data_IF_101430382872
#
_entry.id   IF_101430382872
#
_cell.length_a   1.000
_cell.length_b   1.000
_cell.length_c   1.000
_cell.angle_alpha   90.00
_cell.angle_beta   90.00
_cell.angle_gamma   90.00
#
_symmetry.space_group_name_H-M   'P 1'
#
loop_
_entity.id
_entity.type
_entity.pdbx_description
1 polymer ?
#
# COMPACT_ATOMS: atom_id res chain seq x y z
N UNK A 1 -20.51 -4.89 23.72
CA UNK A 1 -19.72 -4.13 22.38
C UNK A 1 -19.76 -5.19 21.19
N UNK A 2 -20.14 -5.40 19.67
CA UNK A 2 -20.12 -6.12 18.97
C UNK A 2 -18.99 -5.49 17.80
N UNK A 3 -17.88 -6.39 17.78
CA UNK A 3 -16.77 -6.19 17.00
C UNK A 3 -17.45 -5.47 15.21
N UNK A 4 -16.71 -4.08 15.04
CA UNK A 4 -16.82 -4.35 13.68
C UNK A 4 -16.29 -5.07 12.81
N UNK A 5 -17.08 -4.99 11.64
CA UNK A 5 -16.70 -5.71 10.68
C UNK A 5 -15.04 -5.17 10.24
N UNK A 6 -14.11 -6.33 9.99
CA UNK A 6 -13.40 -5.94 9.17
C UNK A 6 -13.78 -5.58 8.08
N UNK A 7 -13.81 -4.38 7.22
CA UNK A 7 -13.33 -4.00 6.23
C UNK A 7 -12.43 -4.78 5.14
N UNK A 8 -12.59 -5.96 4.72
CA UNK A 8 -12.14 -6.37 3.59
C UNK A 8 -12.04 -5.60 1.76
N UNK A 9 -11.52 -4.90 1.27
CA UNK A 9 -11.40 -3.81 0.16
C UNK A 9 -10.93 -5.44 -0.93
N UNK A 10 -11.68 -5.32 -2.32
CA UNK A 10 -11.47 -5.88 -3.57
C UNK A 10 -10.75 -4.82 -4.41
N UNK A 11 -9.64 -5.30 -4.59
CA UNK A 11 -8.92 -4.42 -6.03
C UNK A 11 -8.64 -5.30 -6.98
N UNK A 12 -9.31 -5.00 -8.23
CA UNK A 12 -9.04 -5.52 -9.83
C UNK A 12 -8.55 -5.00 -10.41
N UNK A 13 -7.24 -4.87 -10.81
CA UNK A 13 -6.54 -4.70 -11.89
C UNK A 13 -7.49 -5.04 -13.36
N UNK A 14 -7.68 -3.84 -13.93
CA UNK A 14 -8.50 -3.61 -15.41
C UNK A 14 -7.61 -2.94 -16.24
N UNK A 15 -7.67 -3.24 -17.65
CA UNK A 15 -7.50 -3.84 -18.36
C UNK A 15 -6.23 -4.41 -19.88
N UNK A 16 -5.49 -4.51 -19.91
CA UNK A 16 -6.10 -5.36 -21.92
C UNK A 16 -5.37 -5.86 -21.89
N UNK A 17 -5.61 -7.50 -22.49
CA UNK A 17 -4.94 -8.11 -23.23
C UNK A 17 -5.91 -9.77 -23.23
N UNK A 18 -6.85 -9.82 -24.43
CA UNK A 18 -7.59 -10.87 -24.76
C UNK A 18 -7.32 -12.26 -23.61
N UNK A 19 -8.57 -12.45 -22.96
CA UNK A 19 -9.16 -13.64 -22.40
C UNK A 19 -8.66 -14.42 -21.06
N UNK A 20 -7.86 -14.48 -21.04
CA UNK A 20 -7.05 -15.00 -19.53
C UNK A 20 -7.71 -14.00 -18.29
N UNK A 21 -8.67 -14.98 -17.54
CA UNK A 21 -9.21 -14.82 -16.64
C UNK A 21 -8.64 -13.70 -15.41
N UNK A 22 -9.68 -12.18 -15.55
CA UNK A 22 -9.06 -11.21 -14.57
C UNK A 22 -8.32 -11.90 -12.83
N UNK A 23 -6.98 -11.15 -13.67
CA UNK A 23 -5.85 -11.64 -11.65
C UNK A 23 -6.61 -10.80 -10.90
N UNK A 24 -6.64 -10.93 -9.53
CA UNK A 24 -7.34 -10.44 -8.57
C UNK A 24 -6.26 -10.54 -7.45
N UNK A 25 -5.72 -8.99 -6.57
CA UNK A 25 -4.94 -9.40 -5.08
C UNK A 25 -6.26 -9.18 -4.18
N UNK A 26 -6.15 -9.60 -3.38
CA UNK A 26 -6.96 -9.90 -2.02
C UNK A 26 -5.79 -9.65 -0.76
N UNK A 27 -5.71 -8.11 -0.74
CA UNK A 27 -4.98 -7.99 0.62
C UNK A 27 -5.65 -7.76 1.90
N UNK A 28 -4.50 -7.17 2.90
CA UNK A 28 -5.10 -6.89 4.52
C UNK A 28 -3.74 -5.58 4.43
N UNK A 29 -4.26 -4.99 5.30
CA UNK A 29 -2.95 -4.09 5.89
C UNK A 29 -3.31 -4.01 7.57
N UNK A 30 -1.93 -4.43 7.86
CA UNK A 30 -2.28 -4.27 9.29
C UNK A 30 -1.36 -3.19 9.97
N UNK A 31 -2.08 -2.51 10.63
CA UNK A 31 -1.61 -1.17 11.34
C UNK A 31 -0.84 -1.48 12.66
N UNK A 32 -0.23 -0.94 13.22
CA UNK A 32 -0.03 -0.58 14.48
C UNK A 32 -0.97 0.27 15.71
N UNK A 33 -1.21 -0.17 16.95
CA UNK A 33 -2.83 0.59 17.00
C UNK A 33 -2.74 1.45 17.76
N UNK A 34 -1.51 1.51 18.44
CA UNK A 34 -0.62 3.53 18.34
C UNK A 34 -0.24 3.70 18.51
N UNK A 35 0.90 4.82 18.52
CA UNK A 35 2.02 5.07 18.72
C UNK A 35 2.26 6.49 19.36
N UNK A 36 3.49 6.87 19.42
CA UNK A 36 3.99 8.37 20.23
C UNK A 36 4.77 9.16 19.14
N UNK A 37 4.26 10.47 19.51
CA UNK A 37 4.74 11.24 18.43
C UNK A 37 6.68 11.50 18.16
N UNK A 38 7.32 11.13 17.01
CA UNK A 38 8.79 10.95 17.06
C UNK A 38 9.30 9.71 17.42
N UNK A 39 8.26 8.89 18.01
CA UNK A 39 8.61 7.23 18.47
C UNK A 39 8.43 6.20 17.30
N UNK A 40 9.51 5.45 17.39
CA UNK A 40 9.17 3.78 16.14
C UNK A 40 7.88 3.41 16.16
N UNK A 41 6.79 3.51 15.42
CA UNK A 41 5.90 2.39 14.93
C UNK A 41 6.01 1.11 15.57
N UNK A 42 5.14 0.62 15.73
CA UNK A 42 4.63 -1.15 16.06
C UNK A 42 4.93 -1.37 14.30
N UNK A 43 5.42 -2.55 13.65
CA UNK A 43 5.15 -2.48 12.55
C UNK A 43 3.78 -2.48 11.50
N UNK A 44 3.89 -1.88 10.57
CA UNK A 44 3.07 -2.03 9.38
C UNK A 44 3.29 -3.26 8.36
N UNK A 45 2.40 -3.73 8.35
CA UNK A 45 2.18 -5.19 7.40
C UNK A 45 1.40 -5.33 6.56
N UNK A 46 1.76 -5.36 5.44
CA UNK A 46 0.95 -5.47 4.27
C UNK A 46 0.72 -6.73 3.52
N UNK A 47 -0.15 -7.72 3.45
CA UNK A 47 0.02 -8.49 2.93
C UNK A 47 -1.20 -9.13 2.10
N UNK A 48 -1.10 -9.42 1.04
CA UNK A 48 -1.43 -9.80 -0.04
C UNK A 48 -2.03 -11.68 -0.89
N UNK A 49 -2.69 -11.98 -1.47
CA UNK A 49 -2.85 -13.31 -1.85
C UNK A 49 -3.53 -12.70 -3.56
N UNK A 50 -2.51 -13.62 -4.02
CA UNK A 50 -3.21 -13.30 -5.51
C UNK A 50 -3.84 -14.75 -5.68
N UNK A 51 -5.14 -14.11 -6.74
CA UNK A 51 -6.39 -15.19 -7.05
C UNK A 51 -6.76 -14.92 -8.39
N UNK A 52 -7.18 -16.01 -8.66
CA UNK A 52 -7.81 -16.54 -10.19
C UNK A 52 -9.12 -15.82 -10.16
N UNK A 53 -9.71 -15.49 -11.77
CA UNK A 53 -10.92 -15.02 -11.67
C UNK A 53 -12.30 -15.21 -11.00
N UNK A 54 -11.86 -16.48 -10.47
CA UNK A 54 -13.00 -17.17 -9.63
C UNK A 54 -12.61 -16.77 -7.99
N UNK A 55 -11.60 -16.29 -7.82
CA UNK A 55 -11.60 -15.84 -6.49
C UNK A 55 -10.64 -17.03 -5.88
N UNK A 56 -10.13 -18.15 -6.58
CA UNK A 56 -9.60 -18.91 -5.74
C UNK A 56 -8.13 -18.61 -5.49
N UNK A 57 -7.32 -18.89 -4.50
CA UNK A 57 -5.55 -18.92 -3.97
C UNK A 57 -4.89 -19.38 -5.40
N UNK A 58 -4.37 -17.91 -6.10
CA UNK A 58 -3.06 -19.07 -7.13
C UNK A 58 -1.52 -19.23 -6.44
N UNK A 59 -1.36 -19.95 -6.39
CA UNK A 59 0.84 -19.77 -5.87
C UNK A 59 1.31 -18.62 -6.57
N UNK A 60 2.41 -18.05 -5.48
CA UNK A 60 3.14 -17.29 -6.57
C UNK A 60 4.24 -17.54 -6.12
N UNK A 61 5.12 -17.53 -7.64
CA UNK A 61 6.58 -17.59 -7.93
C UNK A 61 7.45 -16.48 -7.42
N UNK A 62 8.81 -16.79 -6.92
CA UNK A 62 9.98 -15.42 -6.36
C UNK A 62 9.81 -15.01 -7.24
N UNK A 63 9.54 -14.93 -9.15
CA UNK A 63 9.76 -13.75 -9.76
C UNK A 63 8.44 -12.55 -9.97
N UNK A 64 7.34 -12.82 -8.96
CA UNK A 64 5.90 -12.03 -9.23
C UNK A 64 6.34 -11.00 -8.48
N UNK A 65 7.63 -10.90 -7.62
CA UNK A 65 7.42 -9.70 -6.88
C UNK A 65 8.58 -8.89 -7.71
N UNK A 66 9.23 -9.44 -8.70
CA UNK A 66 10.07 -8.51 -9.04
C UNK A 66 9.04 -7.06 -10.11
N UNK A 67 9.88 -6.31 -9.96
CA UNK A 67 9.42 -5.01 -9.97
C UNK A 67 7.81 -4.45 -9.37
N UNK A 68 7.73 -4.92 -8.40
CA UNK A 68 6.36 -4.81 -7.31
C UNK A 68 7.14 -3.71 -6.39
N UNK A 69 6.69 -2.74 -6.19
CA UNK A 69 6.81 -1.88 -5.12
C UNK A 69 5.34 -1.27 -4.07
N UNK A 70 5.81 -1.00 -3.01
CA UNK A 70 4.59 -0.79 -2.22
C UNK A 70 5.01 0.31 -1.81
N UNK A 71 3.87 1.19 -1.11
CA UNK A 71 3.91 2.60 -0.97
C UNK A 71 2.98 2.74 -0.09
N UNK A 72 3.10 3.03 1.11
CA UNK A 72 2.58 3.63 2.49
C UNK A 72 2.49 4.98 2.17
N UNK A 73 1.27 5.60 2.70
CA UNK A 73 0.78 6.93 2.61
C UNK A 73 -0.13 6.94 4.31
N UNK A 74 -0.15 8.33 4.54
CA UNK A 74 -0.75 8.48 5.77
C UNK A 74 -1.93 8.85 4.94
N UNK A 75 -3.21 8.59 5.88
CA UNK A 75 -4.74 9.27 5.26
C UNK A 75 -5.63 9.71 6.88
N UNK A 76 -6.00 10.80 6.75
CA UNK A 76 -7.32 10.80 7.67
C UNK A 76 -8.19 9.80 8.43
N UNK A 77 -8.18 10.10 9.49
CA UNK A 77 -9.22 8.76 10.10
C UNK A 77 -10.19 8.24 9.04
N UNK A 78 -11.12 9.33 8.65
CA UNK A 78 -12.26 8.47 7.26
C UNK A 78 -11.54 8.03 6.15
N UNK A 79 -10.46 8.47 5.81
CA UNK A 79 -9.36 7.92 4.43
C UNK A 79 -9.88 8.43 3.45
N UNK A 80 -10.59 9.66 3.64
CA UNK A 80 -10.73 10.98 2.53
C UNK A 80 -9.37 11.47 2.04
N UNK A 81 -8.27 11.65 2.39
CA UNK A 81 -7.17 12.56 2.70
C UNK A 81 -5.92 11.64 2.69
N UNK A 82 -5.48 11.83 1.54
CA UNK A 82 -4.06 11.78 2.17
C UNK A 82 -2.70 13.00 2.41
N UNK A 83 -1.97 12.33 3.58
CA UNK A 83 -1.54 13.56 4.58
C UNK A 83 -0.04 13.17 4.12
N UNK A 84 1.15 14.01 4.06
CA UNK A 84 2.66 13.74 3.57
C UNK A 84 3.31 15.21 4.51
N UNK A 85 2.30 16.35 4.95
CA UNK A 85 3.19 17.24 5.17
C UNK A 85 2.21 17.27 6.97
N UNK A 86 2.77 17.98 8.03
CA UNK A 86 3.04 18.51 9.33
C UNK A 86 2.10 19.77 8.38
N UNK A 87 1.14 20.07 9.87
CA UNK A 87 1.05 21.88 9.49
C UNK A 87 1.89 22.61 9.57
N UNK A 88 3.46 22.50 9.77
CA UNK A 88 4.55 23.17 9.71
C UNK A 88 5.29 23.23 8.18
N UNK A 89 4.72 22.31 7.48
CA UNK A 89 5.25 21.93 6.28
C UNK A 89 6.41 20.41 6.23
N UNK A 90 6.87 20.03 7.59
CA UNK A 90 7.85 18.83 7.44
C UNK A 90 6.93 18.21 7.16
N UNK A 91 7.81 17.22 6.96
CA UNK A 91 7.54 15.61 6.43
C UNK A 91 6.66 14.93 7.83
N UNK A 92 5.50 14.64 7.43
CA UNK A 92 4.53 14.02 8.50
C UNK A 92 4.95 12.43 8.59
N UNK A 93 4.99 11.61 7.93
CA UNK A 93 5.59 10.66 8.08
C UNK A 93 7.13 10.00 7.65
N UNK A 94 7.99 9.53 8.93
CA UNK A 94 9.04 9.45 9.12
C UNK A 94 9.75 7.94 8.45
N UNK A 95 10.61 8.10 7.88
CA UNK A 95 11.35 6.65 7.84
C UNK A 95 10.98 6.02 6.08
N UNK A 96 11.42 4.40 6.21
CA UNK A 96 11.01 4.14 4.38
C UNK A 96 9.50 3.77 4.40
N UNK A 97 8.61 4.32 3.65
CA UNK A 97 7.32 4.37 3.37
C UNK A 97 7.44 3.63 2.05
N UNK A 98 8.48 3.27 1.31
CA UNK A 98 8.26 2.77 0.28
C UNK A 98 9.02 1.34 0.16
N UNK A 99 8.93 0.20 0.00
CA UNK A 99 9.78 -0.85 -0.39
C UNK A 99 9.17 -1.94 -1.52
N UNK A 100 10.30 -2.87 -2.04
CA UNK A 100 9.55 -4.31 -2.89
C UNK A 100 8.87 -5.15 -1.47
N UNK A 101 7.91 -5.91 -2.09
CA UNK A 101 7.30 -7.26 -1.39
C UNK A 101 8.25 -8.47 -1.07
N UNK A 102 8.24 -9.16 -0.56
CA UNK A 102 8.96 -10.30 -0.54
C UNK A 102 7.33 -11.70 -0.35
N UNK A 103 8.05 -12.71 -0.99
CA UNK A 103 7.12 -14.00 -0.72
C UNK A 103 7.07 -14.88 0.78
N UNK A 104 6.13 -14.86 1.36
CA UNK A 104 6.41 -15.46 2.68
C UNK A 104 4.54 -16.21 2.44
N UNK A 105 4.87 -17.08 3.14
CA UNK A 105 3.54 -18.37 3.25
C UNK A 105 3.04 -18.25 1.92
N UNK A 106 3.35 -18.06 0.63
CA UNK A 106 2.57 -18.16 -0.57
C UNK A 106 1.58 -16.94 -0.36
N UNK A 107 2.01 -15.74 -0.09
CA UNK A 107 1.73 -14.33 -0.02
C UNK A 107 2.96 -13.29 -0.54
N UNK A 108 2.28 -12.73 -1.11
CA UNK A 108 3.38 -11.35 -1.06
C UNK A 108 2.93 -10.70 -0.02
N UNK A 109 4.02 -9.90 0.91
CA UNK A 109 4.34 -9.20 2.04
C UNK A 109 5.15 -8.15 2.11
N UNK A 110 4.82 -7.23 2.42
CA UNK A 110 5.60 -5.96 2.78
C UNK A 110 5.48 -5.37 3.99
N UNK A 111 6.77 -5.76 4.98
CA UNK A 111 6.49 -5.30 6.24
C UNK A 111 7.76 -3.97 6.71
N UNK A 112 7.05 -2.82 7.29
CA UNK A 112 7.66 -1.05 7.31
C UNK A 112 7.83 -1.05 8.66
N UNK A 113 9.05 -2.00 9.01
CA UNK A 113 9.14 -2.04 11.11
C UNK A 113 9.75 -0.45 11.33
N UNK A 114 10.23 0.47 10.32
CA UNK A 114 11.05 1.83 10.82
C UNK A 114 10.34 2.88 10.42
N UNK A 115 8.99 3.02 11.04
CA UNK A 115 8.14 4.05 10.50
C UNK A 115 8.17 4.97 12.14
N UNK A 116 7.94 6.46 11.83
CA UNK A 116 7.47 7.17 12.78
C UNK A 116 6.57 8.36 12.55
N UNK A 117 5.77 8.94 13.42
CA UNK A 117 4.89 10.07 12.86
C UNK A 117 5.19 11.35 13.84
N UNK A 118 5.00 12.44 13.11
CA UNK A 118 5.84 13.47 13.76
C UNK A 118 5.19 14.66 14.25
N UNK A 119 2.98 13.94 14.38
CA UNK A 119 2.25 15.33 14.91
C UNK A 119 1.41 13.64 15.65
N UNK A 120 0.63 14.23 16.44
CA UNK A 120 -0.48 13.75 17.20
C UNK A 120 -1.65 13.45 16.28
N UNK A 121 -2.94 12.81 16.22
CA UNK A 121 -3.93 12.48 15.26
C UNK A 121 -4.31 11.10 15.41
N UNK A 122 -5.65 10.96 14.46
CA UNK A 122 -5.88 9.80 14.22
C UNK A 122 -5.81 9.55 12.33
N UNK A 123 -5.19 8.24 12.15
CA UNK A 123 -4.58 8.21 11.28
C UNK A 123 -5.01 6.40 10.48
N UNK A 124 -4.77 6.56 9.15
CA UNK A 124 -4.76 5.50 8.34
C UNK A 124 -3.52 4.95 7.78
N UNK A 125 -3.16 3.87 7.55
CA UNK A 125 -2.12 3.86 6.42
C UNK A 125 -2.80 3.51 4.93
N UNK A 126 -2.66 4.61 4.69
CA UNK A 126 -3.56 3.95 2.80
C UNK A 126 -2.18 3.09 1.88
N UNK A 127 -2.37 2.39 1.56
CA UNK A 127 -0.86 1.46 0.55
C UNK A 127 -1.74 1.15 -1.07
N UNK A 128 -0.70 1.80 -1.57
CA UNK A 128 -0.79 1.42 -3.06
C UNK A 128 0.48 0.26 -3.37
N UNK A 129 0.03 -0.51 -3.99
CA UNK A 129 0.98 -1.62 -4.53
C UNK A 129 1.36 -1.48 -6.56
N UNK A 130 2.16 -1.12 -6.92
CA UNK A 130 2.22 -0.87 -8.07
C UNK A 130 3.51 -1.70 -8.83
N UNK A 131 3.10 -2.45 -10.23
CA UNK A 131 4.07 -3.20 -10.77
C UNK A 131 4.80 -1.98 -12.00
N UNK A 132 6.56 -1.83 -11.51
CA UNK A 132 7.23 -0.84 -12.12
C UNK A 132 7.70 -1.12 -13.74
N UNK A 133 7.04 -2.29 -14.04
CA UNK A 133 6.98 -3.24 -15.35
C UNK A 133 6.49 -2.90 -16.08
N UNK A 134 5.01 -2.88 -15.90
CA UNK A 134 3.85 -2.46 -16.64
C UNK A 134 3.93 -1.12 -16.59
N UNK A 135 4.82 -0.61 -15.99
CA UNK A 135 4.95 0.91 -16.53
C UNK A 135 5.64 1.32 -17.30
N UNK A 136 6.73 0.42 -17.51
CA UNK A 136 7.78 0.65 -18.80
C UNK A 136 7.33 0.41 -20.45
N UNK A 137 6.40 -0.76 -20.48
CA UNK A 137 6.04 -1.53 -21.70
C UNK A 137 5.02 -0.86 -22.14
N UNK A 138 4.30 0.07 -21.86
CA UNK A 138 3.47 1.00 -22.54
C UNK A 138 3.54 2.11 -22.88
N UNK A 139 4.64 2.86 -23.13
CA UNK A 139 5.34 3.65 -23.43
C UNK A 139 6.17 3.92 -24.67
N UNK A 140 5.35 4.04 -26.35
CA UNK A 140 6.23 4.51 -27.20
C UNK A 140 7.70 5.47 -26.53
N UNK A 141 8.51 4.73 -26.98
CA UNK A 141 10.30 5.93 -27.10
C UNK A 141 9.73 7.10 -27.80
N UNK A 142 9.35 7.48 -27.56
CA UNK A 142 9.41 9.23 -27.85
C UNK A 142 8.46 10.14 -27.60
N UNK A 143 9.66 10.79 -26.59
CA UNK A 143 9.51 11.80 -25.72
C UNK A 143 10.55 12.72 -25.73
N UNK A 144 10.85 13.15 -26.67
CA UNK A 144 12.15 14.62 -26.31
C UNK A 144 11.70 16.17 -25.24
N UNK A 145 10.88 15.74 -24.09
CA UNK A 145 10.07 16.21 -23.33
C UNK A 145 9.94 15.80 -22.22
N UNK A 146 10.49 16.14 -20.78
CA UNK A 146 11.29 15.95 -19.52
C UNK A 146 9.67 16.00 -19.06
N UNK A 147 8.37 15.23 -19.50
CA UNK A 147 6.87 15.06 -18.88
C UNK A 147 7.28 13.67 -18.22
N UNK A 148 7.61 13.20 -17.16
CA UNK A 148 6.79 11.72 -16.38
C UNK A 148 5.76 11.45 -16.20
N UNK A 149 4.68 10.75 -17.40
CA UNK A 149 3.68 10.57 -17.38
C UNK A 149 3.32 9.29 -16.23
N UNK A 150 2.77 9.79 -15.04
CA UNK A 150 2.07 9.09 -13.44
C UNK A 150 0.68 8.86 -14.19
N UNK A 151 0.31 7.34 -14.89
CA UNK A 151 -0.77 6.69 -14.73
C UNK A 151 -0.11 5.13 -15.10
N UNK A 152 -0.11 4.36 -13.57
CA UNK A 152 -0.40 3.28 -13.27
C UNK A 152 -1.20 3.11 -12.52
N UNK A 153 -2.31 2.46 -13.17
CA UNK A 153 -3.88 2.10 -11.69
C UNK A 153 -2.75 1.16 -11.04
N UNK A 154 -2.94 1.40 -9.42
CA UNK A 154 -2.33 0.82 -8.66
C UNK A 154 -2.50 -0.73 -8.62
N UNK A 155 -2.17 -1.56 -8.62
CA UNK A 155 -2.66 -3.46 -8.66
C UNK A 155 -3.24 -3.49 -7.14
N UNK A 156 -2.79 -3.10 -6.09
CA UNK A 156 -3.58 -3.01 -4.76
C UNK A 156 -4.07 -1.34 -4.20
N UNK A 157 -4.98 -1.10 -3.89
CA UNK A 157 -5.16 0.45 -3.28
C UNK A 157 -5.96 -0.24 -2.09
N UNK A 158 -5.96 0.14 -1.00
CA UNK A 158 -6.45 -0.71 0.35
C UNK A 158 -5.97 0.25 1.41
N UNK A 159 -6.19 0.66 2.53
CA UNK A 159 -6.65 1.45 3.99
C UNK A 159 -6.30 0.44 5.15
N UNK A 160 -5.64 0.66 5.74
CA UNK A 160 -5.32 -0.25 7.32
C UNK A 160 -6.80 0.32 8.02
N UNK A 161 -7.00 -0.32 9.25
CA UNK A 161 -7.70 -0.08 9.89
C UNK A 161 -7.14 1.41 10.89
N UNK A 162 -7.81 2.44 11.66
CA UNK A 162 -7.45 3.47 12.31
C UNK A 162 -6.65 2.90 13.53
N UNK A 163 -5.60 3.79 13.76
CA UNK A 163 -4.38 4.10 14.84
C UNK A 163 -4.48 5.67 15.20
N UNK A 164 -4.25 5.60 16.89
CA UNK A 164 -3.95 6.80 16.84
C UNK A 164 -2.29 7.36 17.34
N UNK A 165 -1.98 8.28 17.41
CA UNK A 165 -0.85 8.77 17.72
C UNK A 165 -1.00 10.05 18.92
N UNK A 166 -0.17 9.29 19.69
CA UNK A 166 -0.23 10.53 21.18
C UNK A 166 0.74 11.05 20.91
N UNK A 167 0.77 12.44 21.67
CA UNK A 167 1.65 13.35 22.47
C UNK A 167 1.95 12.87 24.16
N UNK A 168 3.00 13.04 24.16
CA UNK A 168 4.06 12.66 25.66
C UNK A 168 3.78 13.87 26.41
N UNK A 169 4.09 15.10 25.70
CA UNK A 169 4.01 16.39 26.34
C UNK A 169 2.67 16.63 27.40
#
# INVERSE_FOLDING_TARGET
MSPSPVTSSYSTASDDIDGLGELRYHGRVHSPKYGIVNERLDPVTVALERLDAHGTPLDVDEDITSGMVVQLILASEDGSVDYELTTTGEQLLIGENSKSPEIMDRKIVAIFNNLAVRQAGIFRFRVRMFNIYDTALNIPLSMDDGSIRVSADALFNDISDVFAVYDTT
#
